data_IF_445152307792
#
_entry.id   IF_445152307792
#
_cell.length_a   1.000
_cell.length_b   1.000
_cell.length_c   1.000
_cell.angle_alpha   90.00
_cell.angle_beta   90.00
_cell.angle_gamma   90.00
#
_symmetry.space_group_name_H-M   'P 1'
#
loop_
_entity.id
_entity.type
_entity.pdbx_description
1 polymer ?
#
# COMPACT_ATOMS: atom_id res chain seq x y z
N UNK A 1 1.49 27.67 23.38
CA UNK A 1 1.71 26.66 22.29
C UNK A 1 0.01 25.99 21.52
N UNK A 2 -0.19 26.12 20.50
CA UNK A 2 -0.94 26.18 19.96
C UNK A 2 -1.49 24.88 20.03
N UNK A 3 -2.88 24.10 20.80
CA UNK A 3 -2.90 23.08 21.40
C UNK A 3 -2.85 21.73 20.07
N UNK A 4 -2.08 21.37 19.61
CA UNK A 4 -2.18 20.16 18.31
C UNK A 4 -3.25 19.24 18.26
N UNK A 5 -4.44 19.54 17.01
CA UNK A 5 -5.44 18.96 17.57
C UNK A 5 -5.08 16.99 17.47
N UNK A 6 -5.67 16.13 18.22
CA UNK A 6 -5.55 14.69 18.22
C UNK A 6 -5.46 13.79 16.64
N UNK A 7 -5.18 13.14 16.70
CA UNK A 7 -5.12 12.43 15.14
C UNK A 7 -6.45 11.88 15.26
N UNK A 8 -7.47 12.35 13.86
CA UNK A 8 -8.32 12.00 13.59
C UNK A 8 -8.92 10.04 13.27
N UNK A 9 -9.94 9.87 14.15
CA UNK A 9 -10.44 8.55 14.28
C UNK A 9 -10.69 7.97 13.17
N UNK A 10 -11.21 9.07 12.05
CA UNK A 10 -11.03 8.20 10.65
C UNK A 10 -9.81 7.86 9.90
N UNK A 11 -8.57 8.64 10.14
CA UNK A 11 -7.60 8.23 9.60
C UNK A 11 -6.74 6.88 10.14
N UNK A 12 -7.22 6.82 11.90
CA UNK A 12 -6.95 5.35 12.27
C UNK A 12 -7.62 4.31 11.49
N UNK A 13 -8.63 4.21 11.39
CA UNK A 13 -9.50 3.57 10.73
C UNK A 13 -8.99 3.26 8.68
N UNK A 14 -8.60 4.36 8.46
CA UNK A 14 -8.10 3.76 7.13
C UNK A 14 -6.80 3.02 7.57
N UNK A 15 -5.78 2.99 8.57
CA UNK A 15 -4.42 2.85 9.09
C UNK A 15 -4.98 1.28 9.00
N UNK A 16 -5.61 0.57 10.11
CA UNK A 16 -6.37 -0.29 10.02
C UNK A 16 -6.80 -1.18 9.14
N UNK A 17 -7.90 -0.34 8.20
CA UNK A 17 -8.43 -0.99 6.91
C UNK A 17 -7.09 -1.10 6.08
N UNK A 18 -6.24 -0.44 6.22
CA UNK A 18 -5.14 -0.54 4.84
C UNK A 18 -4.48 -1.71 5.70
N UNK A 19 -3.99 -2.26 7.11
CA UNK A 19 -3.39 -3.05 7.52
C UNK A 19 -4.23 -4.71 7.16
N UNK A 20 -5.57 -4.52 7.05
CA UNK A 20 -6.13 -5.97 6.36
C UNK A 20 -5.73 -6.31 5.11
N UNK A 21 -5.94 -4.89 4.44
CA UNK A 21 -5.67 -5.12 2.67
C UNK A 21 -4.59 -5.64 2.51
N UNK A 22 -3.17 -4.86 3.08
CA UNK A 22 -1.83 -5.21 2.89
C UNK A 22 -1.85 -6.89 3.03
N UNK A 23 -2.55 -7.35 4.25
CA UNK A 23 -2.36 -8.60 5.17
C UNK A 23 -2.63 -9.64 4.03
N UNK A 24 -4.24 -9.15 3.11
CA UNK A 24 -4.70 -9.73 2.15
C UNK A 24 -3.91 -9.94 1.26
N UNK A 25 -3.24 -9.59 0.83
CA UNK A 25 -2.27 -9.95 -0.97
C UNK A 25 -0.69 -10.28 -0.09
N UNK A 26 -0.63 -10.05 0.88
CA UNK A 26 1.11 -10.41 1.48
C UNK A 26 1.21 -11.34 2.20
N UNK A 27 0.09 -11.89 2.67
CA UNK A 27 -0.15 -13.66 3.62
C UNK A 27 0.09 -14.96 1.81
N UNK A 28 -1.10 -14.28 1.08
CA UNK A 28 -0.96 -15.19 -0.32
C UNK A 28 -0.22 -15.61 -0.77
N UNK A 29 0.66 -13.86 -1.51
CA UNK A 29 2.24 -14.15 -1.80
C UNK A 29 3.56 -14.64 -1.21
N UNK A 30 3.17 -14.43 -0.07
CA UNK A 30 4.12 -14.88 0.67
C UNK A 30 4.36 -16.57 0.22
N UNK A 31 3.01 -16.98 0.60
CA UNK A 31 3.25 -18.80 0.94
C UNK A 31 2.90 -19.53 -0.17
N UNK A 32 1.87 -18.66 -1.01
CA UNK A 32 1.79 -19.45 -2.16
C UNK A 32 1.29 -18.37 -3.31
N UNK A 33 2.26 -17.65 -3.97
CA UNK A 33 2.18 -16.41 -4.91
C UNK A 33 1.84 -17.04 -6.12
N UNK A 34 2.78 -18.15 -6.72
CA UNK A 34 1.98 -19.06 -7.99
C UNK A 34 0.13 -19.11 -7.98
N UNK A 35 0.00 -20.28 -6.92
CA UNK A 35 -1.65 -20.49 -6.76
C UNK A 35 -2.70 -18.97 -7.04
N UNK A 36 -1.74 -18.13 -6.25
CA UNK A 36 -2.64 -16.68 -6.12
C UNK A 36 -2.41 -15.58 -7.16
N UNK A 37 -1.54 -15.62 -7.83
CA UNK A 37 -1.26 -15.22 -9.26
C UNK A 37 -1.91 -15.50 -10.10
N UNK A 38 -1.99 -16.78 -10.31
CA UNK A 38 -2.59 -17.45 -11.42
C UNK A 38 -4.19 -17.29 -11.13
N UNK A 39 -4.40 -17.18 -9.81
CA UNK A 39 -6.18 -16.77 -9.72
C UNK A 39 -6.46 -15.32 -9.78
N UNK A 40 -5.17 -14.42 -9.51
CA UNK A 40 -5.69 -13.27 -10.46
C UNK A 40 -5.55 -12.75 -12.20
N UNK A 41 -4.90 -14.12 -12.70
CA UNK A 41 -4.59 -13.74 -13.93
C UNK A 41 -3.26 -13.56 -14.42
N UNK A 42 -2.23 -13.47 -13.57
CA UNK A 42 -0.92 -12.67 -13.68
C UNK A 42 0.14 -13.87 -14.13
N UNK A 43 0.78 -14.28 -15.03
CA UNK A 43 1.68 -15.56 -15.29
C UNK A 43 3.10 -15.19 -15.04
N UNK A 44 3.02 -13.68 -15.36
CA UNK A 44 4.49 -13.65 -15.64
C UNK A 44 5.06 -13.09 -13.92
N UNK A 45 5.66 -14.07 -13.22
CA UNK A 45 6.39 -13.68 -11.81
C UNK A 45 7.84 -14.37 -11.93
N UNK A 46 8.83 -13.67 -11.08
CA UNK A 46 9.79 -14.19 -10.04
C UNK A 46 9.18 -14.53 -8.73
N UNK A 47 9.53 -15.71 -8.19
CA UNK A 47 9.33 -16.11 -7.11
C UNK A 47 9.77 -14.93 -6.00
N UNK A 48 11.32 -14.65 -6.17
CA UNK A 48 11.76 -13.80 -5.00
C UNK A 48 11.80 -12.53 -5.34
N UNK A 49 11.19 -11.81 -5.91
CA UNK A 49 10.64 -10.61 -6.26
C UNK A 49 9.31 -10.46 -5.81
N UNK A 50 8.56 -11.72 -5.92
CA UNK A 50 6.97 -11.25 -5.13
C UNK A 50 7.02 -11.09 -3.75
N UNK A 51 7.84 -12.35 -3.18
CA UNK A 51 8.12 -12.54 -1.83
C UNK A 51 8.65 -11.54 -1.24
N UNK A 52 9.42 -10.43 -2.35
CA UNK A 52 9.60 -8.99 -1.51
C UNK A 52 9.20 -8.37 -1.27
N UNK A 53 7.76 -8.32 -1.97
CA UNK A 53 6.82 -7.39 -2.29
C UNK A 53 5.65 -7.93 -1.30
N UNK A 54 5.60 -8.96 -1.10
CA UNK A 54 4.95 -9.52 0.29
C UNK A 54 5.60 -9.10 1.55
N UNK A 55 6.24 -9.04 1.49
CA UNK A 55 7.59 -8.64 2.67
C UNK A 55 7.43 -7.28 2.58
N UNK A 56 7.45 -5.99 2.02
CA UNK A 56 7.02 -5.14 1.92
C UNK A 56 5.50 -4.73 2.66
N UNK A 57 5.05 -5.43 2.13
CA UNK A 57 3.25 -4.96 1.90
C UNK A 57 2.94 -5.48 4.06
N UNK A 58 3.43 -6.77 4.21
CA UNK A 58 3.13 -6.99 5.38
C UNK A 58 4.08 -5.78 6.70
N UNK A 59 5.28 -5.31 6.37
CA UNK A 59 5.53 -4.44 6.77
C UNK A 59 5.21 -3.37 7.01
N UNK A 60 4.60 -2.67 5.86
CA UNK A 60 4.52 -1.29 5.69
C UNK A 60 2.58 -1.60 6.77
N UNK A 61 1.82 -2.57 6.34
CA UNK A 61 0.77 -2.78 6.85
C UNK A 61 0.51 -3.01 8.38
N UNK A 62 1.24 -3.90 8.53
CA UNK A 62 1.76 -4.52 10.37
C UNK A 62 2.08 -2.76 11.22
N UNK A 63 2.82 -2.04 10.31
CA UNK A 63 3.30 -0.78 11.17
C UNK A 63 2.11 -0.31 11.21
N UNK A 64 1.49 -0.29 10.19
CA UNK A 64 -0.08 0.79 10.43
C UNK A 64 -0.77 0.73 11.50
N UNK A 65 -1.11 -0.77 11.56
CA UNK A 65 -1.91 -1.49 12.97
C UNK A 65 -1.19 -0.95 13.98
N UNK A 66 0.45 -1.47 14.30
CA UNK A 66 0.87 -1.15 15.52
C UNK A 66 0.76 0.31 16.32
N UNK A 67 1.00 1.25 15.09
CA UNK A 67 1.29 2.90 14.71
C UNK A 67 -0.22 3.45 15.33
N UNK A 68 -1.25 2.58 15.10
CA UNK A 68 -2.78 3.27 14.94
C UNK A 68 -3.00 4.26 16.25
N UNK A 69 -2.49 4.15 17.64
CA UNK A 69 -2.32 5.29 18.63
C UNK A 69 -1.25 6.02 18.78
N UNK A 70 -0.21 6.16 17.81
CA UNK A 70 0.62 7.06 18.35
C UNK A 70 0.42 8.16 17.81
N UNK A 71 1.58 9.15 18.00
CA UNK A 71 1.59 10.60 18.14
C UNK A 71 1.28 11.46 16.71
N UNK A 72 0.65 12.24 16.61
CA UNK A 72 0.80 12.90 15.47
C UNK A 72 1.93 12.97 14.32
N UNK A 73 3.11 13.34 15.15
CA UNK A 73 4.35 13.95 13.93
C UNK A 73 4.64 12.03 13.76
N UNK A 74 4.44 11.01 14.79
CA UNK A 74 4.60 9.50 14.08
C UNK A 74 3.79 9.28 13.15
N UNK A 75 2.71 9.64 13.09
CA UNK A 75 2.08 9.86 11.70
C UNK A 75 1.97 10.55 10.78
N UNK A 76 2.68 11.70 10.58
CA UNK A 76 3.21 12.64 9.09
C UNK A 76 4.26 11.47 8.65
N UNK A 77 5.12 10.94 9.56
CA UNK A 77 6.66 10.16 9.37
C UNK A 77 5.30 9.05 8.24
N UNK A 78 4.67 8.20 9.07
CA UNK A 78 3.94 7.11 8.29
C UNK A 78 3.31 7.27 6.90
N UNK A 79 2.34 8.27 7.20
CA UNK A 79 2.09 9.36 5.90
C UNK A 79 3.13 9.34 4.41
N UNK A 80 3.70 9.67 5.21
CA UNK A 80 5.30 9.88 4.30
C UNK A 80 5.73 8.90 3.48
N UNK A 81 5.77 7.81 4.17
CA UNK A 81 6.17 6.48 3.56
C UNK A 81 5.39 6.29 3.00
N UNK A 82 3.83 6.04 3.04
CA UNK A 82 2.96 5.57 2.21
C UNK A 82 2.92 6.41 1.26
N UNK A 83 2.93 7.46 0.86
CA UNK A 83 3.15 8.24 -0.11
C UNK A 83 4.48 7.94 -1.04
N UNK A 84 5.30 8.07 -0.59
CA UNK A 84 6.44 7.55 -1.00
C UNK A 84 6.47 5.87 -1.51
N UNK A 85 5.77 4.85 -0.92
CA UNK A 85 5.55 3.80 -1.10
C UNK A 85 4.63 3.24 -2.14
N UNK A 86 3.26 4.09 -2.27
CA UNK A 86 2.24 3.90 -3.24
C UNK A 86 2.98 4.50 -4.68
N UNK A 87 3.66 5.71 -4.17
CA UNK A 87 3.96 6.44 -5.52
C UNK A 87 4.71 5.12 -6.51
N UNK A 88 5.86 5.25 -5.76
CA UNK A 88 6.96 4.08 -6.35
C UNK A 88 6.15 2.49 -6.80
N UNK A 89 5.32 2.03 -6.19
CA UNK A 89 4.49 1.10 -7.07
C UNK A 89 3.75 0.96 -7.60
N UNK A 90 3.39 2.13 -8.14
CA UNK A 90 2.41 2.70 -8.68
C UNK A 90 3.01 2.78 -10.51
N UNK A 91 4.07 3.83 -10.28
CA UNK A 91 5.50 3.76 -11.08
C UNK A 91 5.93 2.48 -11.88
N UNK A 92 6.28 1.48 -10.52
CA UNK A 92 7.12 0.32 -10.77
C UNK A 92 6.26 -0.66 -11.52
N UNK A 93 4.50 -1.06 -11.61
CA UNK A 93 3.86 -1.13 -12.05
C UNK A 93 3.15 -1.29 -13.25
N UNK A 94 3.27 0.43 -13.56
CA UNK A 94 3.37 0.55 -14.70
C UNK A 94 4.21 0.48 -15.74
N UNK A 95 5.43 0.14 -15.26
CA UNK A 95 6.90 -0.10 -16.31
C UNK A 95 6.44 -1.46 -15.91
N UNK A 96 6.31 -1.76 -15.10
CA UNK A 96 5.79 -3.55 -15.28
C UNK A 96 4.70 -4.09 -16.24
N UNK A 97 3.91 -3.14 -16.89
CA UNK A 97 2.58 -3.26 -17.75
C UNK A 97 3.32 -2.76 -18.85
N UNK A 98 4.22 -2.00 -19.59
CA UNK A 98 4.82 -1.40 -19.98
C UNK A 98 5.32 -2.94 -20.64
N UNK A 99 6.01 -3.44 -19.93
CA UNK A 99 7.01 -4.65 -20.23
C UNK A 99 6.24 -5.85 -21.05
N UNK A 100 5.73 -5.95 -20.23
CA UNK A 100 4.32 -7.41 -20.61
C UNK A 100 3.91 -7.40 -21.87
N UNK A 101 4.08 -8.60 -22.77
CA UNK A 101 3.22 -9.15 -24.21
C UNK A 101 1.83 -8.75 -24.06
N UNK A 102 1.49 -8.60 -25.07
CA UNK A 102 -0.03 -8.16 -25.10
C UNK A 102 -1.04 -10.07 -25.01
N UNK A 103 -1.91 -10.09 -24.74
CA UNK A 103 -2.53 -8.95 -24.07
C UNK A 103 -2.41 -8.84 -22.39
N UNK A 104 -2.13 -7.50 -22.31
CA UNK A 104 -1.86 -7.15 -20.78
C UNK A 104 -2.82 -7.61 -19.63
N UNK A 105 -2.51 -8.07 -18.73
CA UNK A 105 -3.10 -9.01 -17.67
C UNK A 105 -4.28 -7.49 -16.94
N UNK A 106 -5.47 -7.77 -16.78
CA UNK A 106 -6.41 -7.36 -15.99
C UNK A 106 -5.91 -6.37 -14.92
N UNK A 107 -5.48 -7.57 -14.06
CA UNK A 107 -5.20 -7.03 -12.38
C UNK A 107 -3.91 -6.56 -12.28
N UNK A 108 -2.88 -5.81 -13.43
CA UNK A 108 -2.36 -4.86 -13.39
C UNK A 108 -2.40 -3.89 -13.63
N UNK A 109 -4.05 -3.28 -14.33
CA UNK A 109 -4.07 -2.36 -14.32
C UNK A 109 -5.20 -1.73 -12.89
N UNK A 110 -5.78 -2.88 -12.32
CA UNK A 110 -6.60 -2.65 -11.05
C UNK A 110 -5.19 -2.30 -9.96
N UNK A 111 -4.45 -3.24 -9.57
CA UNK A 111 -3.46 -3.09 -8.95
C UNK A 111 -2.60 -0.90 -8.98
N UNK A 112 -2.67 -0.59 -10.32
CA UNK A 112 -2.26 0.33 -10.73
C UNK A 112 -3.37 1.86 -10.05
N UNK A 113 -4.74 1.25 -10.07
CA UNK A 113 -5.51 2.01 -10.12
C UNK A 113 -5.70 2.20 -8.16
N UNK A 114 -5.51 0.69 -7.48
CA UNK A 114 -5.59 1.01 -6.60
C UNK A 114 -4.54 1.75 -5.82
N UNK A 115 -3.28 1.32 -6.01
CA UNK A 115 -2.14 2.28 -5.52
C UNK A 115 -2.09 3.55 -5.58
N UNK A 116 -2.63 4.22 -6.80
CA UNK A 116 -3.07 5.23 -7.13
C UNK A 116 -4.42 5.75 -6.46
N UNK A 117 -5.41 5.34 -6.24
CA UNK A 117 -6.18 5.89 -5.10
C UNK A 117 -5.83 6.13 -3.51
N UNK A 118 -4.93 4.61 -3.22
CA UNK A 118 -4.51 4.96 -2.19
C UNK A 118 -3.07 6.57 -1.99
N UNK A 119 -2.29 6.47 -2.93
CA UNK A 119 -1.86 7.84 -2.96
C UNK A 119 -2.59 9.10 -2.45
N UNK A 120 -3.46 9.33 -3.75
CA UNK A 120 -4.24 10.28 -3.52
C UNK A 120 -5.18 10.55 -1.92
N UNK A 121 -5.55 9.41 -1.46
CA UNK A 121 -6.11 9.32 0.31
C UNK A 121 -5.09 9.51 1.27
N UNK A 122 -3.71 9.12 0.85
CA UNK A 122 -2.85 9.65 1.66
C UNK A 122 -1.93 10.98 1.67
N UNK A 123 -2.20 11.49 0.51
CA UNK A 123 -1.91 13.06 0.43
C UNK A 123 -3.04 13.80 0.73
N UNK A 124 -4.03 13.36 0.94
CA UNK A 124 -5.20 13.90 1.41
C UNK A 124 -4.84 14.27 2.87
N UNK A 125 -5.18 13.26 3.52
CA UNK A 125 -5.43 12.85 4.92
C UNK A 125 -3.45 13.69 5.46
N UNK A 126 -2.49 13.56 4.40
CA UNK A 126 -1.02 14.23 5.22
C UNK A 126 -1.56 15.83 5.23
N UNK A 127 -2.40 16.02 4.41
CA UNK A 127 -2.77 17.93 4.17
C UNK A 127 -3.29 18.05 5.25
N UNK A 128 -4.56 17.32 5.67
CA UNK A 128 -5.06 17.32 6.43
C UNK A 128 -4.44 17.58 7.88
N UNK A 129 -3.83 16.61 8.06
CA UNK A 129 -3.13 16.90 9.44
C UNK A 129 -1.70 17.48 9.14
N UNK A 130 -1.74 18.79 8.58
CA UNK A 130 -0.85 19.23 8.85
C UNK A 130 -1.41 20.65 8.93
N UNK A 131 -2.69 21.01 8.54
CA UNK A 131 -3.45 22.33 8.71
C UNK A 131 -4.75 22.04 10.00
N UNK A 132 -4.78 20.58 10.66
CA UNK A 132 -5.70 20.45 11.79
C UNK A 132 -4.26 20.53 12.93
#
# INVERSE_FOLDING_TARGET
>A
MSSQLPVPGALKNWFVAHCVIDLLFAVPLMFFPETFLNVLGWPYFDPLSVRIAAAALAGIGLESYLGRNASREAYLGMLRLKIIWSFCATAGILLAMWSVPAPKPAVGWLLVAVFAGFHILWLYWRRHLLHT
#
